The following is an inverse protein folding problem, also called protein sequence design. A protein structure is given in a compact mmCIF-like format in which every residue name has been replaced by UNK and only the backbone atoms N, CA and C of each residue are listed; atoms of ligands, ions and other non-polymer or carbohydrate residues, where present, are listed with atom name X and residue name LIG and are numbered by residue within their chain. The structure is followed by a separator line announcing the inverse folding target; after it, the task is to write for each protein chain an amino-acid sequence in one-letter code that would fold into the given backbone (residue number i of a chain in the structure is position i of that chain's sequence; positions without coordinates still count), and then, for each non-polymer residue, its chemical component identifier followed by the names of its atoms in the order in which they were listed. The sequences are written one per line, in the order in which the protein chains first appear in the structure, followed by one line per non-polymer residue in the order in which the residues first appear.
data_IF_210122633157
#
_entry.id   IF_210122633157
#
_cell.length_a   1.000
_cell.length_b   1.000
_cell.length_c   1.000
_cell.angle_alpha   90.00
_cell.angle_beta   90.00
_cell.angle_gamma   90.00
#
_symmetry.space_group_name_H-M   'P 1'
#
loop_
_entity.id
_entity.type
_entity.pdbx_description
1 polymer ?
#
# COMPACT_ATOMS: atom_id res chain seq x y z
N UNK A 1 56.54 73.23 33.93
CA UNK A 1 56.65 73.69 32.38
C UNK A 1 56.31 74.05 30.95
N UNK A 2 55.89 75.04 30.38
CA UNK A 2 55.69 75.08 29.29
C UNK A 2 53.96 74.37 29.32
N UNK A 3 53.33 75.35 29.02
CA UNK A 3 52.23 76.00 27.97
C UNK A 3 51.62 74.98 27.08
N UNK A 4 49.83 75.16 26.94
CA UNK A 4 49.27 76.44 26.34
C UNK A 4 49.73 75.76 24.67
N UNK A 5 48.44 75.92 23.35
CA UNK A 5 47.30 76.26 23.43
C UNK A 5 46.98 75.99 22.22
N UNK A 6 45.79 77.24 21.07
CA UNK A 6 45.79 76.93 19.64
C UNK A 6 45.15 75.92 19.06
N UNK A 7 44.23 76.36 19.12
CA UNK A 7 43.37 76.72 17.63
C UNK A 7 43.87 75.60 16.22
N UNK A 8 43.07 75.29 15.50
CA UNK A 8 42.36 75.88 14.10
C UNK A 8 41.43 74.98 13.47
N UNK A 9 40.06 75.05 12.91
CA UNK A 9 39.40 75.00 12.03
C UNK A 9 39.91 75.16 10.76
N UNK A 10 39.43 74.56 9.30
CA UNK A 10 38.35 73.67 8.94
C UNK A 10 39.31 72.63 7.56
N UNK A 11 38.29 71.94 6.76
CA UNK A 11 37.64 71.90 5.98
C UNK A 11 38.55 70.44 4.68
N UNK A 12 38.40 69.21 4.55
CA UNK A 12 38.51 69.11 3.26
C UNK A 12 37.66 67.66 3.20
N UNK A 13 37.07 67.92 2.28
CA UNK A 13 35.97 66.60 1.59
C UNK A 13 36.80 65.30 1.69
N UNK A 14 35.72 64.26 1.80
CA UNK A 14 35.93 62.64 1.41
C UNK A 14 34.89 62.27 0.97
N UNK A 15 34.51 61.74 -0.19
CA UNK A 15 34.80 60.21 -0.73
C UNK A 15 32.86 60.11 -0.52
N UNK A 16 32.08 60.24 -2.06
CA UNK A 16 31.77 58.41 -2.27
C UNK A 16 32.29 57.59 -2.55
N UNK A 17 31.31 56.99 -1.21
CA UNK A 17 31.07 55.09 -1.24
C UNK A 17 30.74 54.26 -0.24
N UNK A 18 29.38 53.82 -0.69
CA UNK A 18 29.35 51.97 -0.35
C UNK A 18 29.36 51.81 1.29
N UNK A 19 28.50 51.75 1.66
CA UNK A 19 27.85 49.96 1.75
C UNK A 19 26.70 50.24 2.81
N UNK A 20 25.50 50.15 1.91
CA UNK A 20 24.01 49.63 2.68
C UNK A 20 24.32 48.26 3.16
N UNK A 21 23.72 48.78 4.43
CA UNK A 21 24.27 47.25 5.27
C UNK A 21 22.61 46.79 5.74
N UNK A 22 22.72 45.63 5.02
CA UNK A 22 22.01 44.89 4.23
C UNK A 22 21.35 43.65 6.01
N UNK A 23 20.84 43.97 6.63
CA UNK A 23 20.48 43.21 7.45
C UNK A 23 20.30 41.72 7.03
N UNK A 24 20.75 40.73 7.26
CA UNK A 24 20.28 39.08 6.61
C UNK A 24 19.32 38.95 8.00
N UNK A 25 18.24 39.23 7.89
CA UNK A 25 17.12 38.42 8.60
C UNK A 25 17.41 37.04 7.79
N UNK A 26 18.29 35.72 8.88
CA UNK A 26 17.86 34.48 7.98
C UNK A 26 16.64 34.05 8.68
N UNK A 27 16.03 33.94 7.55
CA UNK A 27 14.36 33.16 7.86
C UNK A 27 14.26 31.62 7.57
N UNK A 28 14.56 31.13 9.06
CA UNK A 28 14.33 29.74 9.11
C UNK A 28 12.92 29.45 8.29
N UNK A 29 13.24 29.31 6.94
CA UNK A 29 12.30 28.15 6.60
C UNK A 29 12.39 26.55 7.21
N UNK A 30 11.55 26.27 8.01
CA UNK A 30 11.22 25.47 8.11
C UNK A 30 9.97 24.46 7.16
N UNK A 31 11.09 23.93 6.11
CA UNK A 31 10.18 22.72 5.24
C UNK A 31 9.83 21.80 6.15
N UNK A 32 8.72 21.80 6.54
CA UNK A 32 7.67 21.08 6.87
C UNK A 32 7.74 20.13 5.62
N UNK A 33 8.30 18.47 5.78
CA UNK A 33 8.18 17.57 4.69
C UNK A 33 6.57 16.98 4.90
N UNK A 34 5.69 17.64 4.18
CA UNK A 34 4.21 17.14 4.17
C UNK A 34 4.53 15.94 3.89
N UNK A 35 4.38 14.60 4.46
CA UNK A 35 4.35 13.12 3.76
C UNK A 35 3.01 12.77 3.85
N UNK A 36 2.81 13.07 2.36
CA UNK A 36 1.50 12.80 1.77
C UNK A 36 0.79 11.64 2.51
N UNK A 37 0.13 11.29 3.40
CA UNK A 37 -0.53 10.00 3.96
C UNK A 37 -1.48 9.75 2.79
N UNK A 38 -0.15 8.31 2.05
CA UNK A 38 -0.82 7.89 1.05
C UNK A 38 -1.42 6.75 1.73
N UNK A 39 -2.47 6.87 1.61
CA UNK A 39 -4.07 6.10 1.85
C UNK A 39 -3.80 4.37 0.77
N UNK A 40 -3.81 3.60 2.15
CA UNK A 40 -3.83 2.19 1.77
C UNK A 40 -5.26 1.90 1.36
N UNK A 41 -5.26 0.99 -0.01
CA UNK A 41 -6.31 0.32 -0.37
C UNK A 41 -6.82 -1.44 -0.46
N UNK A 42 -7.09 -2.14 0.21
CA UNK A 42 -7.29 -4.06 -0.31
C UNK A 42 -8.33 -4.51 0.93
N UNK A 43 -9.25 -5.60 -0.34
CA UNK A 43 -10.53 -5.09 -0.07
C UNK A 43 -10.79 -6.68 -0.01
N UNK A 44 -10.44 -7.78 0.30
CA UNK A 44 -11.00 -9.26 0.23
C UNK A 44 -10.76 -9.17 2.19
N UNK A 45 -12.07 -9.82 2.76
CA UNK A 45 -12.90 -10.50 3.16
C UNK A 45 -12.10 -12.04 4.20
N UNK A 46 -12.36 -12.43 3.37
CA UNK A 46 -12.24 -13.85 3.21
C UNK A 46 -11.88 -14.20 2.01
N UNK A 47 -10.74 -15.09 1.75
CA UNK A 47 -9.95 -15.86 0.91
C UNK A 47 -10.43 -17.44 0.54
N UNK A 48 -10.89 -17.99 1.33
CA UNK A 48 -12.01 -19.29 1.33
C UNK A 48 -13.33 -19.74 2.40
N UNK A 49 -14.06 -19.33 1.63
CA UNK A 49 -15.55 -19.19 2.11
C UNK A 49 -15.66 -20.77 1.70
N UNK A 50 -16.06 -21.53 2.85
CA UNK A 50 -17.01 -23.02 3.09
C UNK A 50 -18.12 -22.98 2.36
N UNK A 51 -19.05 -24.13 2.06
CA UNK A 51 -20.32 -23.95 1.50
C UNK A 51 -21.47 -23.92 2.75
N UNK A 52 -20.73 -23.69 4.25
CA UNK A 52 -21.72 -22.98 5.38
C UNK A 52 -21.79 -21.36 5.15
N UNK A 53 -20.75 -21.12 4.08
CA UNK A 53 -20.40 -19.27 4.28
C UNK A 53 -19.67 -19.14 5.91
N UNK A 54 -19.02 -20.00 6.37
CA UNK A 54 -18.06 -19.58 7.11
C UNK A 54 -16.45 -19.45 6.69
N UNK A 55 -15.87 -18.05 7.34
CA UNK A 55 -14.37 -18.62 6.41
C UNK A 55 -13.73 -19.30 6.64
N UNK A 56 -12.77 -19.52 6.36
CA UNK A 56 -11.70 -20.86 6.90
C UNK A 56 -10.50 -20.39 6.43
N UNK A 57 -10.10 -19.38 5.49
CA UNK A 57 -9.36 -18.79 5.46
C UNK A 57 -8.76 -17.36 5.37
N UNK A 58 -7.93 -16.51 6.01
CA UNK A 58 -8.27 -15.02 6.05
C UNK A 58 -6.52 -14.37 5.13
N UNK A 59 -6.95 -13.09 4.62
CA UNK A 59 -5.42 -12.83 4.06
C UNK A 59 -4.87 -12.16 4.75
N UNK A 60 -3.34 -12.37 4.93
CA UNK A 60 -2.11 -11.68 5.87
C UNK A 60 -2.49 -10.29 6.17
N UNK A 61 -2.80 -10.23 7.71
CA UNK A 61 -3.05 -8.69 8.44
C UNK A 61 -4.55 -7.97 8.41
N UNK A 62 -5.38 -8.87 7.96
CA UNK A 62 -6.72 -8.83 8.22
C UNK A 62 -7.13 -8.15 9.30
N UNK A 63 -7.89 -7.10 9.77
CA UNK A 63 -7.85 -6.28 10.46
C UNK A 63 -9.88 -6.60 11.33
N UNK A 64 -10.52 -7.45 10.64
CA UNK A 64 -11.72 -7.74 10.62
C UNK A 64 -12.85 -6.69 10.07
N UNK A 65 -13.68 -6.43 9.77
CA UNK A 65 -14.83 -5.57 9.76
C UNK A 65 -15.29 -5.17 11.04
N UNK A 66 -14.85 -5.69 11.86
CA UNK A 66 -15.36 -5.38 13.44
C UNK A 66 -14.41 -3.99 13.51
N UNK A 67 -13.23 -3.73 12.85
CA UNK A 67 -12.31 -2.48 13.02
C UNK A 67 -12.95 -1.78 12.48
N UNK A 68 -13.62 -0.12 12.95
CA UNK A 68 -14.11 0.95 11.70
C UNK A 68 -13.28 1.41 10.97
N UNK A 69 -11.96 1.15 11.28
CA UNK A 69 -10.74 1.61 10.36
C UNK A 69 -10.63 0.83 9.33
N UNK A 70 -11.12 -0.09 8.87
CA UNK A 70 -10.65 -1.84 7.99
C UNK A 70 -9.78 -0.60 6.57
N UNK A 71 -11.10 0.15 6.38
CA UNK A 71 -10.89 0.76 5.14
C UNK A 71 -9.56 1.71 4.77
N UNK A 72 -9.31 2.18 5.98
CA UNK A 72 -8.41 2.95 6.00
C UNK A 72 -6.31 2.45 6.21
N UNK A 73 -6.60 0.84 6.67
CA UNK A 73 -5.79 0.40 7.50
C UNK A 73 -5.06 -0.67 6.57
N UNK A 74 -5.91 -1.50 6.22
CA UNK A 74 -5.95 -3.20 5.33
C UNK A 74 -4.76 -3.21 4.09
N UNK A 75 -4.50 -2.12 4.52
CA UNK A 75 -4.29 -1.87 2.33
C UNK A 75 -3.17 -1.23 1.83
N UNK A 76 -2.97 -1.11 0.56
CA UNK A 76 -2.10 -0.29 -0.03
C UNK A 76 -2.33 -0.08 -1.48
N UNK A 77 -2.25 1.63 -1.93
CA UNK A 77 -2.45 1.92 -3.12
C UNK A 77 -1.37 1.61 -4.03
N UNK A 78 -1.55 1.09 -5.14
CA UNK A 78 -0.07 0.86 -5.93
C UNK A 78 0.12 1.26 -7.33
N UNK A 79 -1.10 1.96 -7.82
CA UNK A 79 -1.45 2.92 -8.99
C UNK A 79 -0.57 4.21 -8.96
N UNK A 80 -0.15 3.83 -10.63
CA UNK A 80 0.81 5.24 -10.45
C UNK A 80 2.14 5.31 -10.14
N UNK A 81 2.94 4.17 -9.41
CA UNK A 81 4.03 4.08 -8.80
C UNK A 81 5.31 3.61 -10.34
N UNK A 82 6.32 3.98 -9.64
CA UNK A 82 7.77 3.10 -10.06
C UNK A 82 7.41 1.72 -9.27
N UNK A 83 8.52 1.15 -10.68
CA UNK A 83 8.86 -0.56 -10.26
C UNK A 83 9.66 -0.37 -9.45
N UNK A 84 10.52 0.26 -8.38
CA UNK A 84 10.66 0.17 -7.09
C UNK A 84 10.08 0.43 -5.81
N UNK A 85 8.52 0.99 -5.82
CA UNK A 85 7.86 0.94 -5.13
C UNK A 85 7.47 -0.93 -4.66
N UNK A 86 7.14 -0.37 -2.99
CA UNK A 86 6.73 -2.17 -2.96
C UNK A 86 5.17 -2.35 -3.38
N UNK A 87 4.54 -3.10 -2.87
CA UNK A 87 3.69 -3.69 -3.42
C UNK A 87 2.51 -3.99 -2.29
N UNK A 88 2.74 -3.70 -1.22
CA UNK A 88 2.41 -3.52 0.24
C UNK A 88 2.70 -2.67 0.91
N UNK A 89 1.80 -2.12 2.18
CA UNK A 89 2.41 -1.46 3.49
C UNK A 89 3.74 -1.60 3.54
N UNK A 90 4.91 -1.05 3.82
CA UNK A 90 6.06 -1.35 3.73
C UNK A 90 5.88 -2.00 5.34
N UNK A 91 7.26 -2.67 5.51
CA UNK A 91 6.88 -3.22 7.29
C UNK A 91 5.88 -4.46 7.63
N UNK A 92 4.83 -4.53 6.24
CA UNK A 92 3.56 -5.48 6.86
C UNK A 92 4.09 -6.54 6.13
N UNK A 93 4.33 -6.62 4.80
CA UNK A 93 4.50 -7.88 3.98
C UNK A 93 5.62 -8.98 3.97
N UNK A 94 6.15 -8.99 4.97
CA UNK A 94 6.82 -10.09 5.88
C UNK A 94 6.14 -10.59 6.89
N UNK A 95 5.24 -10.02 7.67
CA UNK A 95 4.35 -10.37 9.15
C UNK A 95 4.15 -11.66 9.21
N UNK A 96 3.67 -12.21 7.49
CA UNK A 96 3.46 -13.59 7.82
C UNK A 96 5.02 -14.48 8.58
N UNK A 97 6.47 -14.26 7.94
CA UNK A 97 7.48 -15.03 8.08
C UNK A 97 7.95 -14.41 9.52
N UNK A 98 7.20 -13.44 10.10
CA UNK A 98 7.98 -13.03 11.50
C UNK A 98 6.36 -13.48 12.73
N UNK A 99 5.75 -14.11 11.86
CA UNK A 99 4.50 -15.05 12.91
C UNK A 99 5.13 -16.39 13.04
N UNK A 100 5.95 -16.39 13.86
CA UNK A 100 6.12 -17.63 14.64
C UNK A 100 5.87 -17.31 16.33
N UNK A 101 5.06 -16.55 16.66
CA UNK A 101 4.37 -15.72 17.50
C UNK A 101 2.74 -15.54 17.19
N UNK A 102 2.07 -16.83 17.50
CA UNK A 102 0.31 -16.78 17.57
C UNK A 102 -0.10 -15.61 18.57
N UNK A 103 0.46 -15.13 19.61
CA UNK A 103 0.12 -13.96 20.60
C UNK A 103 -0.04 -12.67 19.81
N UNK A 104 0.41 -12.18 18.52
CA UNK A 104 0.63 -11.02 17.65
C UNK A 104 -0.14 -11.13 16.74
N UNK A 105 -0.69 -11.78 16.06
CA UNK A 105 -1.98 -11.95 15.37
C UNK A 105 -3.06 -11.13 16.03
N UNK A 106 -2.92 -9.96 15.66
CA UNK A 106 -4.31 -8.89 15.69
C UNK A 106 -5.37 -9.03 14.67
N UNK A 107 -6.41 -9.68 14.58
CA UNK A 107 -7.37 -10.47 15.43
C UNK A 107 -6.69 -11.54 15.58
N UNK A 108 -6.80 -12.14 17.26
CA UNK A 108 -6.42 -13.44 17.33
C UNK A 108 -7.42 -14.44 16.70
N UNK A 109 -6.63 -15.55 15.99
CA UNK A 109 -7.12 -16.85 15.89
C UNK A 109 -7.77 -16.89 14.60
N UNK A 110 -7.38 -15.67 13.46
CA UNK A 110 -7.68 -16.17 12.05
C UNK A 110 -6.75 -16.79 11.07
N UNK A 111 -7.14 -18.46 10.79
CA UNK A 111 -6.55 -19.02 9.79
C UNK A 111 -5.64 -17.94 8.89
N UNK A 112 -4.61 -18.21 8.35
CA UNK A 112 -4.56 -17.64 6.87
C UNK A 112 -4.81 -19.11 5.54
N UNK A 113 -5.90 -18.42 4.71
CA UNK A 113 -6.02 -19.30 3.31
C UNK A 113 -4.99 -19.84 3.58
N UNK A 114 -5.13 -21.17 3.16
CA UNK A 114 -4.56 -22.43 2.55
C UNK A 114 -5.36 -22.89 1.18
N UNK A 115 -4.67 -23.51 0.10
CA UNK A 115 -5.22 -23.78 -0.45
C UNK A 115 -4.34 -25.14 -1.14
N UNK A 116 -4.44 -26.14 -1.97
CA UNK A 116 -4.20 -27.11 -2.17
C UNK A 116 -4.66 -27.08 -3.86
N UNK A 117 -3.40 -27.42 -4.87
CA UNK A 117 -3.24 -28.02 -6.06
C UNK A 117 -4.55 -28.32 -6.54
N UNK A 118 -5.46 -27.63 -7.13
CA UNK A 118 -6.42 -28.27 -8.00
C UNK A 118 -7.89 -27.70 -7.40
N UNK A 119 -7.64 -27.08 -6.17
CA UNK A 119 -8.96 -26.30 -5.34
C UNK A 119 -9.31 -25.34 -5.77
N UNK A 120 -10.87 -24.89 -5.52
CA UNK A 120 -11.39 -23.81 -5.90
C UNK A 120 -11.82 -22.69 -4.70
N UNK A 121 -11.20 -21.61 -4.51
CA UNK A 121 -11.14 -20.76 -3.51
C UNK A 121 -12.37 -19.89 -3.81
N UNK A 122 -13.49 -19.96 -3.25
CA UNK A 122 -14.73 -18.45 -3.27
C UNK A 122 -14.04 -17.96 -2.06
N UNK A 123 -13.82 -16.31 -2.78
CA UNK A 123 -13.85 -15.50 -2.07
C UNK A 123 -14.05 -14.39 -2.02
N UNK A 124 -14.48 -13.48 -0.84
CA UNK A 124 -15.56 -12.87 -0.01
C UNK A 124 -15.08 -11.10 0.29
N UNK A 125 -15.97 -10.08 -0.46
CA UNK A 125 -15.50 -8.72 0.00
C UNK A 125 -16.65 -8.17 -0.12
N UNK A 126 -16.49 -6.76 0.78
CA UNK A 126 -17.15 -5.42 0.57
C UNK A 126 -17.10 -4.72 -0.57
N UNK A 127 -17.58 -4.28 -1.23
CA UNK A 127 -17.65 -3.51 -2.43
C UNK A 127 -17.08 -1.85 -1.58
N UNK A 128 -17.41 -1.44 -0.92
CA UNK A 128 -17.33 -0.73 -0.31
C UNK A 128 -17.13 0.63 -0.96
N UNK A 129 -17.90 1.04 -2.19
CA UNK A 129 -18.25 1.77 -3.11
C UNK A 129 -17.37 2.02 -4.03
N UNK A 130 -16.72 0.96 -4.19
CA UNK A 130 -16.11 0.59 -5.60
C UNK A 130 -17.17 -0.34 -6.54
N UNK A 131 -18.50 -0.64 -6.32
CA UNK A 131 -19.16 -0.91 -7.25
C UNK A 131 -19.59 -0.99 -8.53
N UNK A 132 -18.50 -1.12 -9.57
CA UNK A 132 -18.71 -0.65 -11.01
C UNK A 132 -20.10 -1.13 -11.52
N UNK A 133 -20.63 0.09 -12.00
CA UNK A 133 -21.99 -0.56 -12.28
C UNK A 133 -22.01 -0.87 -13.92
N UNK A 134 -21.29 0.14 -14.67
CA UNK A 134 -21.45 -0.41 -16.30
C UNK A 134 -19.18 0.36 -16.32
N UNK A 135 -18.85 -0.42 -17.67
CA UNK A 135 -17.53 -0.81 -18.21
C UNK A 135 -16.59 -2.31 -17.39
N UNK A 136 -15.51 -2.01 -17.92
CA UNK A 136 -14.66 -3.13 -17.61
C UNK A 136 -14.25 -3.19 -16.26
N UNK A 137 -14.53 -2.63 -15.15
CA UNK A 137 -14.39 -2.57 -13.81
C UNK A 137 -13.22 -2.88 -13.03
N UNK A 138 -12.68 -2.67 -12.03
CA UNK A 138 -11.45 -2.98 -11.50
C UNK A 138 -11.27 -4.27 -11.45
N UNK A 139 -9.92 -4.79 -11.82
CA UNK A 139 -9.95 -6.19 -12.05
C UNK A 139 -8.81 -6.54 -10.22
N UNK A 140 -9.19 -7.57 -9.62
CA UNK A 140 -7.83 -8.18 -9.33
C UNK A 140 -6.80 -9.33 -9.79
N UNK A 141 -5.61 -9.50 -9.92
CA UNK A 141 -5.03 -10.71 -10.20
C UNK A 141 -4.18 -11.63 -8.40
N UNK A 142 -4.29 -12.33 -9.40
CA UNK A 142 -3.59 -13.57 -8.09
C UNK A 142 -2.46 -13.70 -8.55
N UNK A 143 -1.22 -12.90 -8.03
CA UNK A 143 -0.09 -13.55 -7.98
C UNK A 143 0.57 -14.45 -7.35
N UNK A 144 1.40 -15.47 -8.11
CA UNK A 144 2.39 -16.83 -7.09
C UNK A 144 3.53 -16.95 -7.50
N UNK A 145 4.16 -16.93 -5.96
CA UNK A 145 5.61 -16.72 -5.81
C UNK A 145 6.24 -18.57 -6.43
N UNK A 146 5.59 -19.55 -6.51
CA UNK A 146 5.90 -20.21 -6.08
C UNK A 146 7.30 -21.26 -5.13
N UNK A 147 7.16 -20.78 -4.27
CA UNK A 147 8.05 -20.31 -3.69
C UNK A 147 7.52 -20.32 -1.77
N UNK A 148 7.39 -21.30 -1.10
CA UNK A 148 6.86 -21.10 0.05
C UNK A 148 7.24 -20.09 1.17
N UNK A 149 8.78 -19.64 0.99
CA UNK A 149 9.63 -18.42 1.70
C UNK A 149 10.13 -17.14 1.32
N UNK A 150 9.35 -16.59 -0.18
CA UNK A 150 9.26 -15.69 -0.60
C UNK A 150 7.77 -15.44 -0.75
N UNK A 151 8.11 -13.70 -1.02
CA UNK A 151 6.65 -13.00 -1.21
C UNK A 151 7.57 -11.91 -1.99
N UNK A 152 6.34 -11.71 -3.46
CA UNK A 152 6.82 -10.10 -3.96
C UNK A 152 6.72 -8.84 -3.10
N UNK A 153 7.89 -8.54 -3.58
CA UNK A 153 8.26 -6.94 -2.67
C UNK A 153 7.66 -5.74 -3.63
N UNK A 154 7.75 -5.30 -4.91
CA UNK A 154 7.71 -4.41 -5.51
C UNK A 154 6.93 -4.50 -6.93
N UNK A 155 6.77 -3.23 -7.73
CA UNK A 155 6.05 -3.53 -8.41
C UNK A 155 7.02 -4.07 -9.47
N UNK A 156 8.14 -4.17 -9.71
CA UNK A 156 9.02 -4.62 -11.02
C UNK A 156 8.33 -6.29 -10.62
N UNK A 157 7.91 -6.77 -9.14
CA UNK A 157 8.25 -8.62 -9.09
C UNK A 157 6.89 -8.97 -10.40
N UNK A 158 6.10 -7.91 -9.89
CA UNK A 158 4.40 -8.17 -10.77
C UNK A 158 4.24 -7.88 -12.31
N UNK A 159 5.64 -6.63 -12.70
CA UNK A 159 5.50 -6.16 -13.65
C UNK A 159 6.12 -7.25 -14.87
N UNK A 160 6.99 -7.93 -14.29
CA UNK A 160 7.63 -9.47 -15.08
C UNK A 160 6.77 -10.80 -14.89
N UNK A 161 5.56 -10.63 -14.29
CA UNK A 161 4.93 -11.60 -13.86
C UNK A 161 4.96 -12.77 -15.39
N UNK A 162 5.13 -14.15 -15.35
CA UNK A 162 4.94 -14.85 -16.84
C UNK A 162 6.02 -15.21 -17.25
N UNK A 163 7.34 -14.39 -16.58
CA UNK A 163 8.37 -13.97 -18.06
C UNK A 163 9.67 -14.98 -17.28
N UNK A 164 10.23 -15.34 -18.27
CA UNK A 164 11.44 -16.59 -17.67
C UNK A 164 12.53 -16.08 -16.57
N UNK A 165 12.20 -17.21 -15.34
CA UNK A 165 13.27 -16.19 -14.23
C UNK A 165 12.52 -15.09 -13.51
N UNK A 166 11.01 -14.88 -14.18
CA UNK A 166 10.38 -14.17 -12.84
C UNK A 166 9.45 -14.87 -11.43
N UNK A 167 9.97 -13.63 -10.53
CA UNK A 167 9.05 -13.92 -9.05
C UNK A 167 8.40 -14.45 -9.29
N UNK A 168 6.84 -14.32 -10.34
CA UNK A 168 5.57 -14.10 -9.97
C UNK A 168 5.37 -14.71 -11.29
N UNK A 169 3.92 -15.55 -11.00
CA UNK A 169 3.13 -15.78 -11.80
C UNK A 169 1.93 -15.63 -11.51
N UNK A 170 1.25 -15.14 -12.70
CA UNK A 170 -0.23 -14.77 -12.18
C UNK A 170 -1.11 -16.29 -12.60
N UNK A 171 -1.93 -16.47 -11.48
CA UNK A 171 -2.87 -17.64 -11.61
C UNK A 171 -4.24 -17.42 -11.85
N UNK A 172 -4.50 -16.03 -11.69
CA UNK A 172 -6.53 -15.64 -11.64
C UNK A 172 -6.40 -14.32 -11.85
N UNK A 173 -7.17 -13.61 -12.80
CA UNK A 173 -7.69 -12.54 -13.02
C UNK A 173 -9.06 -12.70 -13.05
N UNK A 174 -9.50 -11.95 -11.89
CA UNK A 174 -11.42 -11.68 -11.65
C UNK A 174 -11.58 -10.61 -11.71
N UNK A 175 -12.53 -9.84 -12.80
CA UNK A 175 -13.87 -8.78 -12.60
C UNK A 175 -14.13 -8.34 -10.61
N UNK A 176 -13.34 -7.55 -10.37
CA UNK A 176 -13.64 -6.76 -8.67
C UNK A 176 -15.20 -5.74 -8.49
N UNK A 177 -16.11 -5.87 -8.14
CA UNK A 177 -16.78 -5.57 -7.80
C UNK A 177 -17.79 -5.20 -8.71
N UNK A 178 -18.71 -5.33 -9.28
CA UNK A 178 -19.69 -5.54 -10.67
C UNK A 178 -20.83 -6.33 -9.99
N UNK A 179 -22.05 -6.24 -11.25
CA UNK A 179 -23.50 -6.91 -10.72
C UNK A 179 -23.36 -8.22 -10.67
N UNK A 180 -22.58 -8.61 -11.67
CA UNK A 180 -22.60 -9.93 -12.15
C UNK A 180 -21.78 -11.15 -10.71
N UNK A 181 -20.91 -10.25 -9.65
CA UNK A 181 -20.54 -10.70 -8.74
C UNK A 181 -21.00 -10.50 -7.10
N UNK A 182 -21.57 -9.42 -7.24
CA UNK A 182 -22.31 -8.77 -6.35
C UNK A 182 -23.46 -9.32 -6.05
N UNK A 183 -24.16 -9.27 -4.20
CA UNK A 183 -25.42 -9.96 -3.92
C UNK A 183 -26.24 -8.87 -4.27
N UNK A 184 -26.24 -7.38 -4.22
CA UNK A 184 -27.18 -6.41 -4.40
C UNK A 184 -25.85 -5.15 -5.39
N UNK A 185 -26.53 -4.92 -6.11
CA UNK A 185 -26.05 -3.71 -7.37
C UNK A 185 -26.36 -2.26 -7.23
N UNK A 186 -27.48 -2.18 -6.32
CA UNK A 186 -27.79 -0.59 -5.83
C UNK A 186 -26.87 -0.26 -4.36
N UNK A 187 -26.55 -1.29 -3.49
CA UNK A 187 -26.03 -0.98 -2.40
C UNK A 187 -24.15 -1.18 -2.91
N UNK A 188 -23.54 0.51 -2.07
CA UNK A 188 -22.60 0.50 -2.72
C UNK A 188 -21.83 -0.22 -1.91
N UNK A 189 -21.49 -1.01 -0.84
CA UNK A 189 -21.14 -1.88 -0.05
C UNK A 189 -21.60 -3.04 0.32
N UNK A 190 -22.54 -3.29 -0.60
CA UNK A 190 -22.87 -4.71 -1.25
C UNK A 190 -21.55 -5.70 -0.73
N UNK A 191 -21.83 -6.93 -0.59
CA UNK A 191 -21.05 -8.03 -0.80
C UNK A 191 -20.98 -8.62 -1.72
N UNK A 192 -20.00 -9.13 -2.08
CA UNK A 192 -19.34 -9.47 -3.37
C UNK A 192 -18.60 -10.67 -3.20
N UNK A 193 -18.36 -11.66 -4.30
CA UNK A 193 -18.00 -12.90 -4.26
C UNK A 193 -17.59 -13.44 -5.73
N UNK A 194 -15.97 -13.99 -5.65
CA UNK A 194 -14.81 -14.76 -6.41
C UNK A 194 -14.56 -15.89 -6.46
N UNK A 195 -14.49 -16.56 -7.31
CA UNK A 195 -13.64 -17.92 -7.53
C UNK A 195 -12.67 -17.59 -8.11
N UNK A 196 -11.68 -18.78 -7.99
CA UNK A 196 -10.53 -19.13 -9.09
C UNK A 196 -10.15 -20.41 -8.60
N UNK A 197 -9.55 -21.22 -9.47
CA UNK A 197 -9.12 -22.81 -9.21
C UNK A 197 -7.56 -22.57 -9.45
N UNK A 198 -6.66 -23.42 -8.27
CA UNK A 198 -5.53 -23.37 -7.80
C UNK A 198 -5.04 -24.54 -9.48
N UNK A 199 -3.96 -24.32 -10.22
CA UNK A 199 -3.65 -25.12 -11.67
C UNK A 199 -3.55 -26.40 -10.53
N UNK A 200 -3.88 -27.33 -11.45
CA UNK A 200 -2.96 -28.94 -10.15
C UNK A 200 -1.81 -28.71 -10.07
N UNK A 201 -0.72 -28.37 -11.05
CA UNK A 201 0.66 -28.70 -10.92
C UNK A 201 1.21 -27.46 -10.64
N UNK A 202 0.14 -26.64 -9.39
CA UNK A 202 0.82 -25.53 -8.66
C UNK A 202 1.94 -25.84 -7.31
N UNK A 203 2.86 -25.81 -7.79
CA UNK A 203 4.25 -26.20 -6.73
C UNK A 203 3.85 -24.92 -5.49
N UNK A 204 4.34 -25.91 -3.78
CA UNK A 204 3.48 -24.59 -2.72
C UNK A 204 4.29 -23.34 -2.70
N UNK A 205 3.85 -22.02 -2.40
CA UNK A 205 4.02 -21.20 -2.90
C UNK A 205 3.47 -20.16 -1.75
N UNK A 206 3.32 -18.47 -2.19
CA UNK A 206 2.56 -17.82 -1.43
C UNK A 206 1.75 -16.83 -3.10
N UNK A 207 0.49 -17.03 -2.37
CA UNK A 207 -0.37 -15.45 -3.35
C UNK A 207 -0.32 -14.34 -2.52
N UNK A 208 -0.11 -13.20 -3.52
CA UNK A 208 -0.78 -11.81 -3.13
C UNK A 208 -1.75 -11.30 -4.23
N UNK A 209 -2.41 -10.75 -3.73
CA UNK A 209 -4.13 -10.15 -4.33
C UNK A 209 -3.21 -8.77 -4.73
N UNK A 210 -3.81 -8.30 -6.18
CA UNK A 210 -3.59 -7.17 -6.69
C UNK A 210 -4.44 -6.64 -7.49
N UNK A 211 -4.88 -5.18 -7.07
CA UNK A 211 -6.34 -4.69 -7.42
C UNK A 211 -5.37 -3.59 -8.68
N UNK A 212 -6.59 -3.57 -9.99
CA UNK A 212 -6.17 -2.71 -11.33
C UNK A 212 -7.15 -1.92 -11.10
#
# INVERSE_FOLDING_TARGET
MAHQSSTSTPTSSSRFNKTMLFAFTVLLTSTFLTTTVTEAHSWVDCVKTLGSGACAGYPTNYPTRSNGDINTIYTYLISNRNNAAPLCKPGTQDTFLLNKDRRNHLPPNLPFAKAYPGETLTMNWQANGHLVRTGSGTKVTVFWTGKSNKVLKTRKDISQAGKSGSPAKALAVFDFANPGNCKDPNNANTECTGKFTIPKNTAPGRYQFVWW
#
